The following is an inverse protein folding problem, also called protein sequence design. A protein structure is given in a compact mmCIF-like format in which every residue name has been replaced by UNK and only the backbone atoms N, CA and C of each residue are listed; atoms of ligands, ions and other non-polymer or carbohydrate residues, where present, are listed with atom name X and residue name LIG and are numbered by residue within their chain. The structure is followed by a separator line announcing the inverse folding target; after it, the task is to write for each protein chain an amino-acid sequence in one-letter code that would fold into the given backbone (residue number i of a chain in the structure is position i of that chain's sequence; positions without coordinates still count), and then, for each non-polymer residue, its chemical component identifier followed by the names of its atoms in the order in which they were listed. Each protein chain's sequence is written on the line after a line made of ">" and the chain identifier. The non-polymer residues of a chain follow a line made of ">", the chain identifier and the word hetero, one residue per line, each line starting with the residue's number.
data_IF_846999059169
#
_entry.id   IF_846999059169
#
_cell.length_a   1.000
_cell.length_b   1.000
_cell.length_c   1.000
_cell.angle_alpha   90.00
_cell.angle_beta   90.00
_cell.angle_gamma   90.00
#
_symmetry.space_group_name_H-M   'P 1'
#
loop_
_entity.id
_entity.type
_entity.pdbx_description
1 polymer ?
#
# COMPACT_ATOMS: atom_id res chain seq x y z
N UNK A 1 -7.68 -56.01 -86.18
CA UNK A 1 -7.99 -55.51 -85.18
C UNK A 1 -7.15 -55.38 -83.80
N UNK A 2 -6.49 -54.64 -83.68
CA UNK A 2 -5.32 -54.37 -82.57
C UNK A 2 -6.21 -53.50 -81.56
N UNK A 3 -6.09 -54.59 -80.14
CA UNK A 3 -6.31 -54.05 -78.50
C UNK A 3 -5.34 -53.29 -78.38
N UNK A 4 -5.21 -51.95 -78.08
CA UNK A 4 -4.30 -51.39 -76.80
C UNK A 4 -4.46 -51.72 -75.93
N UNK A 5 -3.93 -51.95 -74.61
CA UNK A 5 -4.67 -51.66 -73.47
C UNK A 5 -3.04 -50.22 -72.74
N UNK A 6 -4.12 -49.98 -72.43
CA UNK A 6 -3.51 -48.95 -71.49
C UNK A 6 -2.96 -49.12 -69.88
N UNK A 7 -2.21 -49.36 -69.24
CA UNK A 7 -2.08 -49.32 -67.59
C UNK A 7 -2.47 -48.00 -66.88
N UNK A 8 -3.26 -48.39 -66.02
CA UNK A 8 -3.49 -47.18 -64.98
C UNK A 8 -2.39 -47.43 -63.98
N UNK A 9 -1.99 -46.13 -64.07
CA UNK A 9 -0.96 -45.69 -62.29
C UNK A 9 -1.70 -45.21 -61.46
N UNK A 10 -1.90 -45.66 -60.83
CA UNK A 10 -2.13 -45.34 -59.28
C UNK A 10 -1.23 -44.54 -58.43
N UNK A 11 -1.57 -43.02 -58.72
CA UNK A 11 -0.80 -42.19 -57.38
C UNK A 11 -1.50 -41.94 -56.34
N UNK A 12 -0.64 -42.88 -55.53
CA UNK A 12 -0.81 -42.82 -54.24
C UNK A 12 -0.48 -41.56 -53.14
N UNK A 13 -1.12 -40.32 -53.13
CA UNK A 13 -0.91 -39.53 -52.53
C UNK A 13 -0.42 -39.17 -50.92
N UNK A 14 0.79 -39.66 -50.89
CA UNK A 14 0.83 -39.24 -49.49
C UNK A 14 0.22 -37.86 -48.67
N UNK A 15 -0.83 -37.86 -47.96
CA UNK A 15 -0.78 -36.52 -47.16
C UNK A 15 -0.02 -36.51 -45.59
N UNK A 16 0.87 -35.83 -46.03
CA UNK A 16 1.79 -35.42 -44.75
C UNK A 16 1.10 -34.27 -43.93
N UNK A 17 0.44 -34.44 -42.94
CA UNK A 17 -0.35 -33.71 -42.01
C UNK A 17 1.00 -33.21 -41.09
N UNK A 18 1.20 -31.87 -41.70
CA UNK A 18 1.84 -30.95 -40.98
C UNK A 18 1.29 -30.96 -39.54
N UNK A 19 1.93 -31.29 -38.43
CA UNK A 19 1.68 -31.23 -36.92
C UNK A 19 2.56 -29.94 -36.81
N UNK A 20 1.59 -28.66 -36.88
CA UNK A 20 1.78 -28.07 -36.34
C UNK A 20 2.09 -28.01 -34.44
N UNK A 21 3.54 -27.44 -34.39
CA UNK A 21 3.39 -27.53 -32.77
C UNK A 21 2.67 -26.54 -31.69
N UNK A 22 1.79 -27.70 -30.98
CA UNK A 22 1.06 -26.72 -30.26
C UNK A 22 2.31 -26.22 -29.44
N UNK A 23 1.66 -24.60 -29.22
CA UNK A 23 2.11 -23.83 -28.88
C UNK A 23 2.01 -24.12 -27.27
N UNK A 24 3.21 -24.21 -26.70
CA UNK A 24 3.15 -24.68 -24.90
C UNK A 24 2.95 -23.01 -24.53
N UNK A 25 1.78 -23.28 -23.63
CA UNK A 25 0.98 -21.94 -23.37
C UNK A 25 1.78 -21.29 -22.23
N UNK A 26 2.27 -20.17 -22.89
CA UNK A 26 3.57 -18.95 -22.19
C UNK A 26 3.31 -19.28 -20.95
N UNK A 27 4.36 -19.90 -20.20
CA UNK A 27 4.28 -19.87 -18.29
C UNK A 27 3.95 -18.53 -17.93
N UNK A 28 2.62 -18.53 -17.20
CA UNK A 28 2.62 -17.29 -16.62
C UNK A 28 3.69 -16.97 -15.45
N UNK A 29 3.25 -15.41 -15.39
CA UNK A 29 4.18 -15.15 -14.37
C UNK A 29 3.86 -14.89 -13.03
N UNK A 30 3.89 -15.67 -12.03
CA UNK A 30 3.16 -15.57 -10.53
C UNK A 30 3.48 -14.42 -9.64
N UNK A 31 2.39 -13.51 -9.06
CA UNK A 31 3.18 -12.61 -7.99
C UNK A 31 1.89 -12.77 -7.29
N UNK A 32 2.98 -13.01 -6.08
CA UNK A 32 2.07 -12.95 -4.67
C UNK A 32 1.74 -11.80 -4.20
N UNK A 33 0.21 -12.12 -3.52
CA UNK A 33 -0.27 -10.60 -2.57
C UNK A 33 -0.81 -11.38 -1.41
N UNK A 34 -0.71 -10.64 -0.63
CA UNK A 34 -0.73 -11.00 1.01
C UNK A 34 -1.47 -9.62 1.43
N UNK A 35 -1.82 -9.73 2.25
CA UNK A 35 -2.75 -8.73 3.48
C UNK A 35 -3.97 -9.42 3.88
N UNK A 36 -4.41 -8.91 5.03
CA UNK A 36 -5.84 -9.00 5.73
C UNK A 36 -6.92 -8.84 4.61
N UNK A 37 -7.41 -9.77 4.55
CA UNK A 37 -8.87 -9.88 3.21
C UNK A 37 -10.34 -9.74 4.25
N UNK A 38 -9.63 -10.37 5.60
CA UNK A 38 -10.70 -10.15 6.94
C UNK A 38 -10.08 -9.36 7.84
N UNK A 39 -11.28 -9.38 9.07
CA UNK A 39 -11.12 -8.82 10.02
C UNK A 39 -10.95 -7.13 10.33
N UNK A 40 -10.44 -6.50 11.20
CA UNK A 40 -10.63 -5.53 11.32
C UNK A 40 -9.88 -4.46 10.42
N UNK A 41 -8.84 -4.50 9.70
CA UNK A 41 -7.90 -4.35 8.61
C UNK A 41 -7.80 -4.93 7.70
N UNK A 42 -9.44 -5.19 7.30
CA UNK A 42 -9.81 -5.87 5.75
C UNK A 42 -10.26 -4.55 5.00
N UNK A 43 -10.36 -3.34 4.92
CA UNK A 43 -10.98 -2.11 4.60
C UNK A 43 -9.17 -1.88 3.55
N UNK A 44 -8.12 -1.79 4.30
CA UNK A 44 -7.10 -1.52 3.86
C UNK A 44 -6.36 -2.34 2.79
N UNK A 45 -6.80 -3.97 3.15
CA UNK A 45 -6.50 -5.05 2.45
C UNK A 45 -6.81 -5.20 1.00
N UNK A 46 -8.33 -5.32 1.28
CA UNK A 46 -8.85 -5.28 0.42
C UNK A 46 -9.52 -4.09 -1.23
N UNK A 47 -8.76 -3.05 -0.15
CA UNK A 47 -8.58 -1.68 -1.13
C UNK A 47 -7.44 -1.76 -1.90
N UNK A 48 -6.49 -2.57 -1.46
CA UNK A 48 -5.14 -2.55 -1.93
C UNK A 48 -4.89 -3.97 -2.52
N UNK A 49 -6.00 -5.24 -2.66
CA UNK A 49 -5.95 -6.17 -3.58
C UNK A 49 -6.43 -5.82 -4.68
N UNK A 50 -7.88 -4.75 -4.20
CA UNK A 50 -8.35 -4.55 -5.56
C UNK A 50 -8.23 -3.38 -6.86
N UNK A 51 -7.19 -2.60 -5.78
CA UNK A 51 -6.05 -1.91 -6.60
C UNK A 51 -4.86 -2.44 -7.70
N UNK A 52 -4.77 -3.61 -6.78
CA UNK A 52 -3.88 -4.82 -7.91
C UNK A 52 -4.19 -5.34 -8.85
N UNK A 53 -5.41 -5.33 -8.73
CA UNK A 53 -6.24 -5.99 -9.50
C UNK A 53 -6.72 -5.06 -10.90
N UNK A 54 -6.46 -4.35 -10.81
CA UNK A 54 -7.19 -3.61 -11.68
C UNK A 54 -5.99 -2.89 -12.47
N UNK A 55 -4.51 -3.48 -12.00
CA UNK A 55 -3.34 -2.98 -12.88
C UNK A 55 -3.05 -4.26 -13.29
N UNK A 56 -3.19 -5.06 -12.58
CA UNK A 56 -2.92 -6.57 -13.70
C UNK A 56 -3.93 -6.81 -14.90
N UNK A 57 -5.02 -6.16 -14.26
CA UNK A 57 -5.99 -6.63 -15.91
C UNK A 57 -5.96 -5.80 -17.04
N UNK A 58 -5.18 -4.38 -16.77
CA UNK A 58 -4.97 -3.25 -17.27
C UNK A 58 -3.87 -3.62 -17.97
N UNK A 59 -2.38 -4.48 -17.54
CA UNK A 59 -1.58 -4.86 -17.80
C UNK A 59 -1.78 -5.87 -19.06
N UNK A 60 -2.83 -6.76 -18.51
CA UNK A 60 -2.79 -7.98 -19.21
C UNK A 60 -3.76 -8.03 -20.40
N UNK A 61 -4.79 -7.05 -20.18
CA UNK A 61 -5.40 -6.93 -21.24
C UNK A 61 -4.75 -5.69 -22.62
N UNK A 62 -4.02 -5.04 -21.99
CA UNK A 62 -3.92 -3.71 -22.93
C UNK A 62 -2.21 -3.88 -23.57
N UNK A 63 -1.35 -4.94 -22.46
CA UNK A 63 0.16 -4.31 -22.82
C UNK A 63 0.32 -6.81 -23.28
N UNK A 64 -0.36 -7.22 -23.28
CA UNK A 64 -0.61 -8.46 -23.18
C UNK A 64 0.13 -9.38 -22.28
N UNK A 65 0.59 -8.41 -20.97
CA UNK A 65 1.72 -9.09 -20.18
C UNK A 65 2.70 -8.65 -19.91
N UNK A 66 3.76 -9.64 -19.60
CA UNK A 66 5.70 -8.93 -19.93
C UNK A 66 5.81 -9.90 -20.71
N UNK A 67 6.34 -9.67 -22.16
CA UNK A 67 6.35 -10.10 -23.19
C UNK A 67 5.51 -10.85 -23.89
N UNK A 68 4.39 -10.81 -23.72
CA UNK A 68 3.55 -11.96 -24.33
C UNK A 68 2.63 -12.90 -23.17
N UNK A 69 3.83 -13.09 -21.70
CA UNK A 69 3.24 -13.81 -20.61
C UNK A 69 2.50 -12.87 -19.90
N UNK A 70 1.10 -13.85 -19.83
CA UNK A 70 0.23 -13.32 -18.33
C UNK A 70 1.07 -13.14 -17.23
N UNK A 71 0.59 -12.01 -16.28
CA UNK A 71 0.83 -11.78 -14.53
C UNK A 71 -0.64 -12.63 -14.49
N UNK A 72 -0.36 -13.97 -13.14
CA UNK A 72 -1.19 -14.39 -12.42
C UNK A 72 -1.41 -13.94 -11.19
N UNK A 73 -2.25 -13.52 -10.16
CA UNK A 73 -1.65 -13.24 -9.20
C UNK A 73 -1.81 -14.65 -8.04
N UNK A 74 -1.34 -14.56 -7.03
CA UNK A 74 -1.33 -15.71 -6.19
C UNK A 74 -1.98 -15.12 -4.47
N UNK A 75 -3.03 -15.46 -4.29
CA UNK A 75 -3.36 -14.26 -3.28
C UNK A 75 -3.67 -15.27 -1.90
N UNK A 76 -3.50 -14.28 -0.72
CA UNK A 76 -3.14 -15.08 0.57
C UNK A 76 -3.85 -13.94 1.71
N UNK A 77 -4.59 -14.54 2.32
CA UNK A 77 -5.49 -13.79 3.64
C UNK A 77 -4.85 -13.77 4.90
N UNK A 78 -3.76 -13.06 5.05
CA UNK A 78 -3.01 -12.97 6.47
C UNK A 78 -3.52 -12.28 7.60
N UNK A 79 -4.23 -12.09 7.87
CA UNK A 79 -5.76 -12.21 8.87
C UNK A 79 -4.96 -10.66 9.90
N UNK A 80 -3.96 -10.12 9.08
CA UNK A 80 -3.19 -9.32 10.10
C UNK A 80 -2.70 -9.99 11.30
N UNK A 81 -2.01 -11.47 11.41
CA UNK A 81 -1.76 -12.50 12.43
C UNK A 81 -0.17 -12.39 11.90
N UNK A 82 0.85 -12.08 12.63
CA UNK A 82 1.88 -12.04 12.35
C UNK A 82 2.73 -13.69 12.63
N UNK A 83 1.93 -14.45 12.88
CA UNK A 83 2.50 -16.14 12.90
C UNK A 83 1.92 -16.63 12.14
N UNK A 84 0.77 -16.44 11.50
CA UNK A 84 -0.04 -17.19 10.49
C UNK A 84 1.00 -16.83 8.86
N UNK A 85 0.89 -15.31 8.92
CA UNK A 85 1.77 -15.10 7.75
C UNK A 85 2.85 -15.57 7.38
N UNK A 86 3.77 -16.30 8.41
CA UNK A 86 5.37 -16.74 7.93
C UNK A 86 4.85 -18.41 7.32
N UNK A 87 4.07 -18.64 7.43
CA UNK A 87 3.39 -20.25 6.62
C UNK A 87 2.85 -19.90 5.25
N UNK A 88 2.38 -18.75 5.24
CA UNK A 88 1.59 -18.34 3.83
C UNK A 88 2.84 -17.77 3.27
N UNK A 89 3.39 -16.93 3.39
CA UNK A 89 4.66 -16.28 2.67
C UNK A 89 5.65 -17.53 2.19
N UNK A 90 5.93 -18.35 2.87
CA UNK A 90 6.84 -19.51 2.56
C UNK A 90 6.18 -20.37 1.50
N UNK A 91 4.92 -20.36 1.67
CA UNK A 91 4.19 -21.19 0.55
C UNK A 91 3.86 -20.16 -0.80
N UNK A 92 4.14 -18.95 -0.63
CA UNK A 92 4.06 -18.09 -1.68
C UNK A 92 5.80 -18.57 -2.67
N UNK A 93 6.87 -18.74 -1.63
CA UNK A 93 8.07 -18.23 -1.90
C UNK A 93 8.33 -20.08 -2.29
N UNK A 94 8.06 -21.12 -1.72
CA UNK A 94 8.71 -22.16 -1.94
C UNK A 94 8.18 -23.31 -2.69
N UNK A 95 6.48 -22.92 -2.88
CA UNK A 95 5.79 -23.47 -3.29
C UNK A 95 4.92 -22.93 -4.63
N UNK A 96 4.45 -22.02 -4.56
CA UNK A 96 4.00 -21.30 -5.54
C UNK A 96 4.70 -20.52 -6.90
N UNK A 97 6.35 -20.62 -5.99
CA UNK A 97 7.55 -19.78 -7.28
C UNK A 97 7.36 -18.48 -7.11
N UNK A 98 6.61 -17.54 -6.62
CA UNK A 98 6.70 -16.24 -6.99
C UNK A 98 7.91 -15.47 -7.99
N UNK A 99 7.58 -14.56 -8.80
CA UNK A 99 8.88 -13.50 -9.55
C UNK A 99 8.96 -12.63 -8.12
N UNK A 100 7.78 -12.12 -7.25
CA UNK A 100 7.90 -11.28 -6.33
C UNK A 100 6.75 -11.43 -5.44
N UNK A 101 6.68 -10.72 -4.91
CA UNK A 101 5.31 -10.25 -4.07
C UNK A 101 4.99 -8.52 -3.88
N UNK A 102 3.91 -8.45 -3.67
CA UNK A 102 3.00 -6.83 -3.54
C UNK A 102 2.44 -7.14 -2.27
N UNK A 103 2.79 -6.63 -0.93
CA UNK A 103 1.86 -6.85 0.45
C UNK A 103 3.45 -6.21 1.03
N UNK A 104 3.28 -5.98 2.34
CA UNK A 104 2.09 -6.57 3.60
C UNK A 104 1.34 -5.00 3.94
N UNK A 105 0.54 -5.25 4.23
CA UNK A 105 -0.36 -4.63 5.06
C UNK A 105 -0.41 -3.64 6.40
N UNK A 106 0.04 -4.34 7.14
CA UNK A 106 0.31 -4.40 8.69
C UNK A 106 1.73 -4.41 9.19
N UNK A 107 2.54 -3.67 10.09
CA UNK A 107 3.86 -3.45 10.14
C UNK A 107 4.36 -4.56 10.99
N UNK A 108 3.57 -4.76 11.97
CA UNK A 108 3.77 -6.60 12.33
C UNK A 108 3.89 -7.82 11.92
N UNK A 109 3.19 -7.78 11.05
CA UNK A 109 2.89 -8.85 9.65
C UNK A 109 4.67 -8.86 9.04
N UNK A 110 4.78 -7.38 8.19
CA UNK A 110 5.50 -6.91 7.75
C UNK A 110 7.38 -7.58 8.37
N UNK A 111 7.10 -7.42 9.77
CA UNK A 111 8.43 -7.39 10.48
C UNK A 111 8.64 -8.92 10.97
N UNK A 112 7.58 -9.73 10.35
CA UNK A 112 7.40 -11.25 11.34
C UNK A 112 7.96 -11.90 9.71
N UNK A 113 7.42 -11.58 8.24
CA UNK A 113 7.98 -12.26 7.14
C UNK A 113 9.00 -11.13 6.11
N UNK A 114 9.35 -10.28 6.17
CA UNK A 114 10.29 -10.00 5.40
C UNK A 114 11.81 -10.47 5.32
N UNK A 115 12.14 -11.02 6.41
CA UNK A 115 13.10 -11.72 6.13
C UNK A 115 13.32 -13.19 5.48
N UNK A 116 11.81 -13.70 5.33
CA UNK A 116 11.58 -14.40 4.65
C UNK A 116 12.05 -14.29 2.78
N UNK A 117 11.65 -13.12 2.38
CA UNK A 117 11.36 -12.76 1.32
C UNK A 117 13.05 -12.20 0.79
N UNK A 118 13.62 -11.70 2.21
CA UNK A 118 15.51 -11.17 1.99
C UNK A 118 16.26 -12.12 1.89
N UNK A 119 16.06 -13.43 2.69
CA UNK A 119 16.99 -14.58 1.94
C UNK A 119 16.63 -15.57 1.03
N UNK A 120 15.27 -15.04 0.64
CA UNK A 120 14.82 -16.15 -0.23
C UNK A 120 15.29 -15.61 -2.12
N UNK A 121 15.87 -14.03 -1.83
CA UNK A 121 15.86 -13.01 -2.76
C UNK A 121 14.97 -13.23 -4.05
N UNK A 122 13.40 -12.79 -3.62
CA UNK A 122 12.53 -12.85 -3.77
C UNK A 122 12.28 -11.06 -3.51
N UNK A 123 12.09 -10.31 -4.84
CA UNK A 123 11.59 -8.97 -4.12
C UNK A 123 10.40 -8.56 -3.38
N UNK A 124 10.24 -7.82 -2.35
CA UNK A 124 8.60 -7.60 -2.29
C UNK A 124 8.33 -6.36 -1.74
N UNK A 125 7.57 -5.91 -3.14
CA UNK A 125 7.50 -4.28 -2.86
C UNK A 125 5.99 -4.06 -1.59
N UNK A 126 6.24 -3.37 -0.67
CA UNK A 126 5.50 -2.81 0.10
C UNK A 126 4.19 -1.76 -0.18
N UNK A 127 3.18 -2.12 -0.41
CA UNK A 127 2.15 -1.20 -0.82
C UNK A 127 1.93 0.02 -0.16
N UNK A 128 1.41 -1.08 1.54
CA UNK A 128 0.45 -0.14 2.44
C UNK A 128 1.51 -0.08 3.92
N UNK A 129 2.11 -0.72 4.19
CA UNK A 129 2.96 -0.49 5.39
C UNK A 129 3.36 0.28 5.69
N UNK A 130 3.50 1.36 6.41
CA UNK A 130 4.24 2.08 6.41
C UNK A 130 5.52 2.48 7.59
N UNK A 131 5.27 0.99 8.42
CA UNK A 131 6.35 1.50 9.99
C UNK A 131 7.79 1.23 9.72
N UNK A 132 8.60 2.21 9.66
CA UNK A 132 9.94 2.89 9.29
C UNK A 132 11.24 1.76 9.51
N UNK A 133 10.86 0.62 10.10
CA UNK A 133 12.18 -0.72 10.24
C UNK A 133 11.87 -1.38 9.02
N UNK A 134 10.74 -1.83 7.90
CA UNK A 134 10.80 -2.55 7.13
C UNK A 134 11.96 -2.17 6.33
N UNK A 135 11.76 -1.29 5.53
CA UNK A 135 12.80 -0.84 4.33
C UNK A 135 13.87 -0.32 5.04
N UNK A 136 14.32 -0.40 6.36
CA UNK A 136 15.63 0.32 6.76
C UNK A 136 16.48 -1.15 7.39
N UNK A 137 15.22 -1.88 8.04
CA UNK A 137 16.16 -3.77 8.17
C UNK A 137 17.99 -4.21 7.93
N UNK A 138 17.25 -4.13 6.13
CA UNK A 138 18.45 -3.82 5.39
C UNK A 138 19.34 -3.32 4.79
N UNK A 139 19.29 -1.74 5.38
CA UNK A 139 19.61 -0.54 4.42
C UNK A 139 21.48 -0.37 4.49
N UNK A 140 21.74 -1.82 5.76
CA UNK A 140 23.08 -1.60 5.87
C UNK A 140 23.84 -2.91 4.92
N UNK A 141 23.27 -4.06 4.25
CA UNK A 141 23.26 -5.52 3.69
C UNK A 141 23.59 -5.34 2.22
N UNK A 142 24.36 -6.02 1.76
CA UNK A 142 25.00 -5.68 0.28
C UNK A 142 23.96 -6.07 -0.63
N UNK A 143 22.81 -6.29 -0.52
CA UNK A 143 21.76 -6.36 -1.27
C UNK A 143 20.52 -6.49 -0.49
N UNK A 144 19.40 -5.48 -0.82
CA UNK A 144 18.26 -5.33 -0.14
C UNK A 144 17.12 -5.67 -0.84
N UNK A 145 15.94 -6.55 -0.89
CA UNK A 145 14.84 -7.09 -1.49
C UNK A 145 14.08 -6.75 -1.04
N UNK A 146 13.54 -5.70 -0.14
CA UNK A 146 12.52 -4.92 0.26
C UNK A 146 11.92 -3.50 -0.09
N UNK A 147 11.21 -3.29 -1.16
CA UNK A 147 10.65 -1.95 -1.68
C UNK A 147 9.48 -1.84 -1.34
N UNK A 148 9.32 -0.22 -1.04
CA UNK A 148 7.72 0.71 -0.62
C UNK A 148 7.27 1.57 -1.53
N UNK A 149 6.76 1.37 -1.17
CA UNK A 149 5.47 2.66 -2.48
C UNK A 149 4.81 3.43 -1.09
N UNK A 150 4.37 3.24 -0.19
CA UNK A 150 3.57 3.94 0.87
C UNK A 150 4.73 4.40 1.78
N UNK A 151 4.30 6.05 1.95
CA UNK A 151 5.10 6.79 2.98
C UNK A 151 5.69 6.12 4.07
N UNK A 152 6.68 6.30 4.12
CA UNK A 152 6.95 5.40 5.81
C UNK A 152 6.83 6.34 7.17
N UNK A 153 6.73 5.78 9.02
CA UNK A 153 6.08 6.84 9.31
C UNK A 153 7.30 7.95 9.83
N UNK A 154 9.30 6.98 9.86
CA UNK A 154 10.13 8.55 9.65
C UNK A 154 9.48 10.04 8.67
N UNK A 155 8.62 9.77 7.74
CA UNK A 155 8.41 11.16 7.13
C UNK A 155 6.98 11.60 7.25
N UNK A 156 6.22 10.64 8.15
CA UNK A 156 4.56 10.65 8.49
C UNK A 156 4.53 11.65 9.46
N UNK A 157 5.23 10.92 10.74
CA UNK A 157 4.95 11.50 12.01
C UNK A 157 5.83 13.13 12.13
N UNK A 158 7.07 13.13 11.69
CA UNK A 158 7.66 14.81 11.56
C UNK A 158 6.17 15.45 10.28
N UNK A 159 5.49 15.18 9.90
CA UNK A 159 4.77 15.94 9.04
C UNK A 159 3.70 16.22 9.81
N UNK A 160 3.17 15.18 10.44
CA UNK A 160 1.71 15.40 11.43
C UNK A 160 2.42 16.44 12.43
N UNK A 161 3.48 16.22 13.09
CA UNK A 161 4.13 16.72 14.05
C UNK A 161 4.38 18.37 13.82
N UNK A 162 4.56 18.86 12.23
CA UNK A 162 4.84 20.06 11.80
C UNK A 162 3.67 20.62 11.91
N UNK A 163 2.57 20.19 10.99
CA UNK A 163 1.21 20.72 11.04
C UNK A 163 0.39 20.85 12.33
N UNK A 164 0.91 19.98 13.39
CA UNK A 164 0.26 20.38 14.88
C UNK A 164 0.88 21.98 15.22
N UNK A 165 2.51 21.67 15.32
CA UNK A 165 2.70 23.03 15.48
C UNK A 165 2.58 24.01 14.85
N UNK A 166 2.29 24.26 13.74
CA UNK A 166 1.83 25.11 12.49
C UNK A 166 0.66 25.84 13.33
N UNK A 167 -0.57 24.99 13.88
CA UNK A 167 -1.56 25.13 14.00
C UNK A 167 -1.38 25.54 15.58
N UNK A 168 -0.18 25.55 16.56
CA UNK A 168 -0.05 26.26 17.76
C UNK A 168 0.30 25.45 18.34
N UNK A 169 0.05 24.33 18.31
CA UNK A 169 -0.19 23.42 19.40
C UNK A 169 1.10 23.12 20.09
N UNK A 170 1.09 22.50 21.60
CA UNK A 170 2.21 22.32 22.14
C UNK A 170 2.92 21.41 23.08
N UNK A 171 1.23 20.71 23.72
CA UNK A 171 0.93 20.30 24.59
C UNK A 171 0.30 18.69 24.17
N UNK A 172 1.03 18.00 23.38
CA UNK A 172 1.17 16.56 22.22
C UNK A 172 0.37 15.66 23.32
N UNK A 173 -0.79 14.87 23.29
CA UNK A 173 -0.98 13.12 23.91
C UNK A 173 -1.10 12.69 22.40
N UNK A 174 0.26 11.47 22.80
CA UNK A 174 0.24 10.56 22.21
C UNK A 174 -0.66 9.30 22.36
N UNK A 175 -1.13 8.45 21.49
CA UNK A 175 -2.19 7.85 21.63
C UNK A 175 -1.56 6.13 20.27
N UNK A 176 -1.28 5.33 21.15
CA UNK A 176 -0.38 4.29 20.03
C UNK A 176 -1.20 2.60 20.39
N UNK A 177 -1.62 2.23 19.58
CA UNK A 177 -1.42 0.62 20.19
C UNK A 177 -0.18 0.10 19.98
N UNK A 178 -0.32 -1.00 20.93
CA UNK A 178 0.83 -2.22 21.19
C UNK A 178 1.22 -2.96 19.81
N UNK A 179 0.87 -2.56 18.73
CA UNK A 179 1.17 -3.56 17.82
C UNK A 179 2.90 -2.93 17.11
N UNK A 180 3.10 -3.91 16.16
CA UNK A 180 4.37 -3.38 15.56
C UNK A 180 4.01 -1.78 14.52
N UNK A 181 3.04 -1.79 14.33
CA UNK A 181 2.56 -0.14 14.02
C UNK A 181 2.54 0.46 14.84
N UNK A 182 1.70 1.07 16.13
CA UNK A 182 1.29 1.60 16.96
C UNK A 182 3.11 1.41 17.44
N UNK A 183 3.70 0.99 17.92
CA UNK A 183 5.42 0.99 18.60
C UNK A 183 5.94 1.62 17.46
N UNK A 184 6.09 1.32 16.47
CA UNK A 184 7.19 2.03 15.14
C UNK A 184 6.82 3.78 15.16
N UNK A 185 5.23 4.00 15.38
CA UNK A 185 5.08 5.38 15.02
C UNK A 185 5.04 5.96 15.83
N UNK A 186 4.61 5.61 17.36
CA UNK A 186 4.95 5.99 18.46
C UNK A 186 6.76 6.54 18.66
N UNK A 187 7.67 5.92 18.24
CA UNK A 187 9.06 6.35 18.53
C UNK A 187 9.23 7.41 17.07
N UNK A 188 8.33 6.89 15.98
CA UNK A 188 8.74 8.47 14.75
C UNK A 188 7.92 9.74 15.11
N UNK A 189 6.70 9.71 16.35
CA UNK A 189 6.21 10.99 16.87
C UNK A 189 7.38 11.61 17.97
N UNK A 190 7.78 10.48 18.92
CA UNK A 190 8.55 10.96 19.58
C UNK A 190 9.79 11.78 19.06
N UNK A 191 10.58 11.04 18.19
CA UNK A 191 11.60 11.32 17.57
C UNK A 191 11.37 13.19 17.04
N UNK A 192 10.19 12.85 15.92
CA UNK A 192 10.05 14.04 15.60
C UNK A 192 9.76 15.30 16.59
N UNK A 193 8.97 14.94 17.74
CA UNK A 193 9.14 16.21 18.85
C UNK A 193 10.23 16.52 19.64
N UNK A 194 11.42 15.29 19.78
CA UNK A 194 12.37 15.93 20.38
C UNK A 194 13.70 16.86 19.31
N UNK A 195 13.13 16.54 18.26
CA UNK A 195 13.75 17.51 16.92
C UNK A 195 13.08 19.10 17.26
N UNK A 196 11.66 18.95 17.41
CA UNK A 196 11.61 19.98 17.88
C UNK A 196 11.73 20.91 19.35
N UNK A 197 12.32 19.95 20.12
CA UNK A 197 12.55 20.78 21.56
C UNK A 197 11.66 20.11 22.43
N UNK A 198 10.35 19.29 22.33
CA UNK A 198 9.35 18.85 22.88
C UNK A 198 9.19 17.21 22.86
N UNK A 199 8.75 17.18 23.93
CA UNK A 199 7.79 15.85 24.52
C UNK A 199 6.45 15.94 24.10
N UNK A 200 6.08 14.10 24.29
CA UNK A 200 4.50 13.80 24.17
C UNK A 200 4.22 14.46 26.01
N UNK A 201 3.08 14.87 26.35
CA UNK A 201 2.89 15.46 27.94
C UNK A 201 2.43 13.74 28.30
N UNK A 202 1.53 13.23 27.97
CA UNK A 202 0.97 11.71 28.07
C UNK A 202 1.10 11.03 27.02
N UNK A 203 1.49 9.71 27.34
CA UNK A 203 1.84 8.76 26.03
C UNK A 203 0.88 7.29 26.74
N UNK A 204 -0.11 7.12 26.04
CA UNK A 204 -1.61 6.24 26.33
C UNK A 204 -0.76 5.15 24.91
N UNK A 205 -1.20 3.97 25.92
CA UNK A 205 -0.82 2.23 25.21
C UNK A 205 -1.99 1.52 25.03
N UNK A 206 -2.92 1.33 24.26
CA UNK A 206 -3.39 0.12 24.18
C UNK A 206 -3.58 -1.27 23.03
N UNK A 207 -4.65 -2.52 23.40
CA UNK A 207 -4.26 -3.39 22.50
C UNK A 207 -5.19 -3.18 21.71
N UNK A 208 -5.15 -3.28 20.47
CA UNK A 208 -6.57 -4.08 19.66
C UNK A 208 -7.20 -4.57 19.72
N UNK A 209 -8.85 -4.25 19.66
CA UNK A 209 -10.04 -4.48 20.22
C UNK A 209 -10.02 -4.22 21.38
N UNK A 210 -9.69 -2.88 21.95
CA UNK A 210 -10.03 -2.23 23.05
C UNK A 210 -11.42 -1.54 22.67
N UNK A 211 -12.14 -1.54 23.43
CA UNK A 211 -13.36 -1.04 23.53
C UNK A 211 -14.08 0.56 23.96
N UNK A 212 -12.82 0.87 25.15
CA UNK A 212 -13.35 1.97 25.63
C UNK A 212 -11.75 2.62 25.64
N UNK A 213 -11.76 3.79 25.40
CA UNK A 213 -10.49 4.76 26.13
C UNK A 213 -10.59 5.92 26.66
N UNK A 214 -12.19 5.68 27.53
CA UNK A 214 -12.29 6.89 28.55
C UNK A 214 -11.21 7.72 29.39
N UNK A 215 -10.85 6.07 30.30
CA UNK A 215 -9.91 6.79 31.30
C UNK A 215 -8.62 7.14 30.36
N UNK A 216 -8.02 6.64 29.57
CA UNK A 216 -7.00 7.00 28.79
C UNK A 216 -7.03 8.92 28.41
N UNK A 217 -8.40 9.02 27.83
CA UNK A 217 -8.29 10.09 27.43
C UNK A 217 -8.72 11.41 28.68
N UNK A 218 -9.10 11.24 30.01
CA UNK A 218 -9.20 11.72 30.90
C UNK A 218 -7.55 12.26 31.33
N UNK A 219 -6.71 10.89 31.65
CA UNK A 219 -5.51 10.96 32.22
C UNK A 219 -4.72 12.15 30.85
N UNK A 220 -4.88 12.20 29.67
CA UNK A 220 -4.40 13.03 28.48
C UNK A 220 -4.80 14.55 28.90
N UNK A 221 -6.53 14.47 29.22
CA UNK A 221 -6.99 15.69 29.52
C UNK A 221 -6.13 16.23 30.96
N UNK A 222 -5.91 15.42 32.10
CA UNK A 222 -5.46 16.14 33.03
C UNK A 222 -3.81 16.21 32.60
N UNK A 223 -3.07 15.67 32.05
CA UNK A 223 -1.86 16.05 31.68
C UNK A 223 -1.73 17.61 30.85
N UNK A 224 -2.75 17.87 30.74
CA UNK A 224 -3.22 19.26 29.90
C UNK A 224 -2.87 19.49 28.57
N UNK A 225 -2.66 18.11 27.97
CA UNK A 225 -2.79 18.26 26.74
C UNK A 225 -3.59 19.11 25.49
N UNK A 226 -3.16 19.88 24.46
CA UNK A 226 -3.96 20.77 23.81
C UNK A 226 -4.39 19.64 22.18
N UNK A 227 -3.74 18.55 22.13
CA UNK A 227 -4.08 18.10 20.35
C UNK A 227 -3.59 16.49 20.92
N UNK A 228 -4.34 15.48 20.54
CA UNK A 228 -4.32 14.39 20.32
C UNK A 228 -3.43 13.93 18.98
N UNK A 229 -2.59 13.40 19.23
CA UNK A 229 -1.99 12.63 17.83
C UNK A 229 -2.23 11.22 18.45
N UNK A 230 -2.86 10.56 16.89
CA UNK A 230 -3.20 8.66 16.93
C UNK A 230 -2.12 8.17 15.94
N UNK A 231 -1.59 6.95 16.44
CA UNK A 231 -0.86 6.24 15.65
C UNK A 231 -1.77 4.79 15.53
N UNK A 232 -2.69 4.58 15.48
CA UNK A 232 -3.25 3.17 15.80
C UNK A 232 -4.27 2.56 14.33
N UNK A 233 -4.75 1.86 14.28
CA UNK A 233 -5.78 1.27 12.79
C UNK A 233 -6.99 1.71 13.35
N UNK A 234 -7.83 2.05 12.04
CA UNK A 234 -9.00 2.67 11.84
C UNK A 234 -10.19 2.45 12.98
N UNK A 235 -10.66 1.03 13.87
CA UNK A 235 -11.23 0.47 14.98
C UNK A 235 -11.00 1.38 15.80
N UNK A 236 -9.73 1.30 15.83
CA UNK A 236 -9.33 1.81 17.23
C UNK A 236 -9.05 3.07 17.53
N UNK A 237 -8.64 3.31 16.38
CA UNK A 237 -8.95 4.91 15.98
C UNK A 237 -10.16 5.92 16.35
N UNK A 238 -11.35 5.22 15.70
CA UNK A 238 -12.82 5.00 16.29
C UNK A 238 -12.86 5.38 17.33
N UNK A 239 -12.50 3.88 18.48
CA UNK A 239 -12.67 4.04 19.56
C UNK A 239 -12.17 5.39 20.42
N UNK A 240 -10.79 5.85 19.94
CA UNK A 240 -9.73 6.84 20.59
C UNK A 240 -11.24 8.25 20.58
N UNK A 241 -11.88 8.52 19.36
CA UNK A 241 -12.61 9.52 18.84
C UNK A 241 -14.05 9.26 19.73
N UNK A 242 -14.48 8.06 19.67
CA UNK A 242 -15.80 8.37 20.71
C UNK A 242 -15.43 8.53 21.85
N UNK A 243 -14.55 8.04 22.18
CA UNK A 243 -13.91 8.37 24.08
C UNK A 243 -13.83 9.89 24.36
N UNK A 244 -12.98 10.69 23.42
CA UNK A 244 -12.72 12.09 23.29
C UNK A 244 -14.22 12.43 23.39
N UNK A 245 -15.22 12.27 22.41
CA UNK A 245 -16.63 13.03 22.55
C UNK A 245 -17.16 12.61 23.85
N UNK A 246 -17.30 11.76 24.35
CA UNK A 246 -17.71 11.03 25.57
C UNK A 246 -17.21 11.70 26.86
N UNK A 247 -16.04 12.24 26.91
CA UNK A 247 -15.70 13.15 28.01
C UNK A 247 -16.09 14.61 27.70
N UNK A 248 -16.77 15.20 26.72
CA UNK A 248 -16.59 16.19 26.08
C UNK A 248 -15.40 16.75 26.47
N UNK A 249 -14.37 16.71 25.68
CA UNK A 249 -13.18 17.40 25.36
C UNK A 249 -12.86 17.78 24.12
N UNK A 250 -13.25 19.08 24.03
CA UNK A 250 -12.86 20.03 22.54
C UNK A 250 -11.38 19.79 23.06
N UNK A 251 -10.55 18.98 21.70
CA UNK A 251 -9.51 18.83 21.64
C UNK A 251 -9.25 18.16 19.99
N UNK A 252 -8.32 18.95 19.47
CA UNK A 252 -7.67 18.65 18.44
C UNK A 252 -7.41 17.04 18.08
N UNK A 253 -8.16 16.13 17.26
CA UNK A 253 -7.63 14.76 16.47
C UNK A 253 -6.76 14.82 15.68
N UNK A 254 -6.14 14.24 15.25
CA UNK A 254 -4.92 14.46 14.50
C UNK A 254 -4.08 12.96 14.57
N UNK A 255 -3.93 12.47 13.02
CA UNK A 255 -3.24 11.41 13.18
C UNK A 255 -2.81 10.42 11.85
N UNK A 256 -2.39 9.68 11.74
CA UNK A 256 -1.74 8.83 10.76
C UNK A 256 -2.91 8.18 9.88
N UNK A 257 -2.79 7.78 8.13
CA UNK A 257 -3.55 7.40 7.49
C UNK A 257 -4.49 6.36 7.82
N UNK A 258 -4.63 5.93 8.42
CA UNK A 258 -5.79 5.00 9.29
C UNK A 258 -6.72 5.50 9.40
N UNK A 259 -6.34 6.64 9.74
CA UNK A 259 -7.84 7.79 10.08
C UNK A 259 -8.53 8.42 8.81
N UNK A 260 -8.10 7.96 8.02
CA UNK A 260 -9.24 7.87 6.71
C UNK A 260 -9.79 6.83 6.07
N UNK A 261 -9.95 5.55 6.75
CA UNK A 261 -10.21 4.57 6.00
C UNK A 261 -12.14 4.69 7.07
N UNK A 262 -13.03 3.81 6.07
CA UNK A 262 -14.01 3.72 6.48
C UNK A 262 -14.93 3.51 7.66
N UNK A 263 -13.71 1.93 8.30
CA UNK A 263 -14.07 1.78 9.30
C UNK A 263 -13.75 2.48 10.57
N UNK A 264 -12.87 3.78 10.38
CA UNK A 264 -12.57 4.81 11.43
C UNK A 264 -13.81 5.72 11.04
N UNK A 265 -14.21 5.86 9.97
CA UNK A 265 -15.29 7.36 9.76
C UNK A 265 -16.65 6.86 10.18
N UNK A 266 -17.21 5.60 9.91
CA UNK A 266 -18.29 4.69 9.95
C UNK A 266 -18.26 4.68 11.75
N UNK A 267 -17.30 4.03 12.08
CA UNK A 267 -16.92 3.83 13.64
C UNK A 267 -16.71 4.91 14.65
N UNK A 268 -16.52 5.77 14.20
CA UNK A 268 -16.63 6.83 15.10
C UNK A 268 -17.87 7.81 15.06
N UNK A 269 -18.19 7.60 13.64
CA UNK A 269 -19.98 8.42 13.37
C UNK A 269 -19.50 10.41 13.37
N UNK A 270 -20.61 10.14 13.88
CA UNK A 270 -20.01 12.49 14.66
C UNK A 270 -18.35 12.30 14.95
N UNK A 271 -18.16 11.92 15.60
CA UNK A 271 -17.22 11.86 16.59
C UNK A 271 -15.56 12.17 15.99
N UNK A 272 -15.65 11.52 14.46
CA UNK A 272 -15.03 11.53 13.49
C UNK A 272 -14.90 13.22 12.65
N UNK A 273 -15.74 13.81 12.99
CA UNK A 273 -16.02 15.14 12.53
C UNK A 273 -14.83 15.97 12.52
N UNK A 274 -14.00 16.82 11.56
CA UNK A 274 -12.75 17.92 12.16
C UNK A 274 -11.69 16.82 12.20
N UNK A 275 -11.40 15.60 12.60
CA UNK A 275 -10.69 14.87 12.36
C UNK A 275 -9.55 15.52 11.39
N UNK A 276 -8.40 15.34 11.83
CA UNK A 276 -6.56 15.59 10.58
C UNK A 276 -6.00 14.77 10.32
N UNK A 277 -5.64 14.41 9.34
CA UNK A 277 -4.99 13.11 8.84
C UNK A 277 -4.04 13.01 7.85
N UNK A 278 -2.86 12.75 8.04
CA UNK A 278 -1.92 12.40 7.22
C UNK A 278 -2.47 11.34 6.22
N UNK A 279 -2.17 11.99 4.66
CA UNK A 279 -2.50 11.00 3.64
C UNK A 279 -1.47 11.34 2.37
N UNK A 280 -1.13 10.48 1.36
CA UNK A 280 -0.63 10.44 0.33
C UNK A 280 -1.88 10.58 -1.24
N UNK A 281 -2.96 10.10 -0.88
CA UNK A 281 -3.87 10.34 -1.78
C UNK A 281 -5.47 10.35 -0.82
N UNK A 282 -6.75 11.38 -1.93
CA UNK A 282 -7.54 11.37 -1.29
C UNK A 282 -8.69 10.99 -2.76
N UNK A 283 -9.75 10.94 -2.38
CA UNK A 283 -10.51 10.24 -3.52
C UNK A 283 -11.44 11.83 -3.95
N UNK A 284 -10.32 12.20 -4.44
CA UNK A 284 -11.61 14.01 -5.08
C UNK A 284 -10.78 14.08 -6.70
N UNK A 285 -11.65 15.08 -7.22
CA UNK A 285 -10.94 14.92 -8.38
C UNK A 285 -9.65 15.73 -8.15
N UNK A 286 -9.18 15.26 -9.70
CA UNK A 286 -7.46 15.89 -9.38
C UNK A 286 -7.26 15.35 -11.27
N UNK A 287 -5.90 15.44 -11.22
CA UNK A 287 -5.88 15.01 -12.52
C UNK A 287 -6.09 13.64 -13.44
N UNK A 288 -5.93 13.82 -14.81
CA UNK A 288 -6.76 12.42 -15.41
C UNK A 288 -7.05 11.11 -15.06
N UNK A 289 -5.38 10.70 -14.76
CA UNK A 289 -5.33 9.10 -14.40
C UNK A 289 -5.87 9.07 -12.91
N UNK A 290 -5.47 10.08 -12.42
CA UNK A 290 -6.53 9.61 -10.55
C UNK A 290 -7.70 9.36 -11.08
N UNK A 291 -8.63 10.51 -11.62
CA UNK A 291 -9.94 10.51 -11.67
C UNK A 291 -10.12 8.90 -12.69
N UNK A 292 -9.96 8.47 -13.58
CA UNK A 292 -9.97 6.98 -14.14
C UNK A 292 -9.69 6.35 -13.53
N UNK A 293 -8.60 5.87 -12.06
CA UNK A 293 -8.52 5.15 -11.55
C UNK A 293 -9.88 4.79 -10.49
N UNK A 294 -10.08 6.08 -9.58
CA UNK A 294 -11.16 6.32 -8.95
C UNK A 294 -12.64 5.97 -9.64
N UNK A 295 -12.83 6.14 -11.14
CA UNK A 295 -13.91 5.68 -11.62
C UNK A 295 -14.13 4.17 -11.83
N UNK A 296 -12.79 3.77 -12.63
CA UNK A 296 -13.13 1.99 -12.70
C UNK A 296 -12.99 1.13 -10.78
N UNK A 297 -12.23 2.12 -10.45
CA UNK A 297 -12.21 0.99 -8.96
C UNK A 297 -14.05 1.29 -8.65
N UNK A 298 -14.77 2.93 -8.71
CA UNK A 298 -15.81 2.68 -8.14
C UNK A 298 -16.94 1.96 -9.22
N UNK A 299 -16.70 1.60 -9.98
CA UNK A 299 -17.86 0.51 -11.97
C UNK A 299 -17.28 -0.82 -11.27
N UNK A 300 -15.92 -1.04 -10.80
CA UNK A 300 -15.83 -2.51 -10.75
C UNK A 300 -16.35 -3.05 -9.95
N UNK A 301 -16.45 -2.16 -8.44
CA UNK A 301 -16.01 -3.01 -7.43
C UNK A 301 -18.04 -2.32 -6.61
N UNK A 302 -18.41 -1.53 -7.76
CA UNK A 302 -19.88 -1.31 -7.33
C UNK A 302 -19.68 -0.09 -6.30
N UNK A 303 -19.43 0.29 -5.99
CA UNK A 303 -19.03 1.21 -4.69
C UNK A 303 -18.53 2.75 -5.03
N UNK A 304 -19.67 3.56 -4.40
CA UNK A 304 -19.07 4.93 -4.22
C UNK A 304 -18.00 5.39 -3.51
N UNK A 305 -17.81 4.95 -2.41
CA UNK A 305 -16.52 5.27 -2.11
C UNK A 305 -15.44 4.05 -1.27
N UNK A 306 -14.64 4.49 -2.19
CA UNK A 306 -13.05 3.29 -1.60
C UNK A 306 -13.07 3.08 -0.41
N UNK A 307 -13.54 1.77 0.78
CA UNK A 307 -12.78 1.71 1.71
C UNK A 307 -11.51 2.28 2.48
N UNK A 308 -10.52 2.24 1.62
CA UNK A 308 -9.46 2.71 2.07
C UNK A 308 -8.93 3.21 0.45
N UNK A 309 -8.83 4.18 0.25
CA UNK A 309 -8.99 5.13 -0.92
C UNK A 309 -7.08 4.88 -1.22
N UNK A 310 -6.21 5.29 -0.19
CA UNK A 310 -4.59 5.34 -0.11
C UNK A 310 -4.41 3.99 -0.61
N UNK A 311 -4.48 2.94 0.43
CA UNK A 311 -4.54 1.79 -0.23
C UNK A 311 -4.62 1.21 -1.35
N UNK A 312 -5.57 1.60 -2.05
CA UNK A 312 -6.20 1.03 -2.84
C UNK A 312 -4.85 1.61 -4.08
N UNK A 313 -4.99 3.18 -3.85
CA UNK A 313 -3.91 3.64 -4.97
C UNK A 313 -2.44 3.12 -4.86
N UNK A 314 -2.09 2.87 -3.80
CA UNK A 314 -0.29 2.73 -3.21
C UNK A 314 -0.67 1.00 -3.89
N UNK A 315 -1.60 -0.01 -4.03
CA UNK A 315 -1.48 -1.18 -4.59
C UNK A 315 -1.52 -1.52 -5.91
N UNK A 316 -2.50 0.11 -6.66
CA UNK A 316 -2.49 0.03 -7.86
C UNK A 316 -0.93 0.76 -8.36
N UNK A 317 -0.34 1.28 -7.82
CA UNK A 317 0.82 2.24 -8.30
C UNK A 317 2.19 1.03 -8.45
N UNK A 318 2.08 0.17 -7.01
CA UNK A 318 2.62 -0.62 -6.82
C UNK A 318 3.11 -1.82 -8.19
N UNK A 319 1.68 -2.25 -8.69
CA UNK A 319 1.76 -3.42 -9.49
C UNK A 319 1.82 -2.43 -10.87
N UNK A 320 1.84 -1.42 -11.12
CA UNK A 320 2.57 -0.80 -12.13
C UNK A 320 4.37 -0.47 -12.09
N UNK A 321 4.83 -0.53 -10.91
CA UNK A 321 6.10 -0.04 -10.62
C UNK A 321 6.97 -1.81 -11.00
N UNK A 322 6.09 -2.65 -10.79
CA UNK A 322 6.69 -3.86 -10.81
C UNK A 322 6.59 -4.11 -12.30
N UNK A 323 5.58 -3.97 -12.77
CA UNK A 323 5.45 -4.28 -14.45
C UNK A 323 5.92 -3.59 -14.73
N UNK A 324 6.71 -2.04 -15.13
CA UNK A 324 7.47 -1.62 -15.84
C UNK A 324 9.15 -2.31 -15.30
N UNK A 325 8.88 -2.61 -14.05
CA UNK A 325 10.45 -3.57 -14.12
C UNK A 325 10.38 -4.35 -14.27
N UNK A 326 9.60 -5.33 -14.56
CA UNK A 326 9.73 -6.79 -14.97
C UNK A 326 9.34 -6.78 -17.03
N UNK A 327 8.88 -5.58 -17.21
CA UNK A 327 9.22 -5.24 -18.58
C UNK A 327 10.74 -4.63 -18.84
N UNK A 328 10.71 -3.55 -18.23
CA UNK A 328 12.47 -3.18 -18.22
C UNK A 328 13.39 -4.39 -18.58
N UNK A 329 13.36 -5.38 -16.79
CA UNK A 329 14.05 -6.97 -17.15
C UNK A 329 13.68 -7.73 -18.33
N UNK A 330 12.90 -7.45 -19.24
CA UNK A 330 12.46 -8.48 -19.68
C UNK A 330 12.03 -9.93 -19.51
N UNK A 331 11.74 -10.22 -18.25
CA UNK A 331 12.05 -11.37 -17.70
C UNK A 331 11.13 -11.14 -16.26
N UNK A 332 10.67 -12.27 -15.79
CA UNK A 332 10.18 -12.64 -14.49
C UNK A 332 11.03 -13.07 -12.96
N UNK A 333 12.35 -13.40 -13.62
CA UNK A 333 13.48 -13.62 -12.76
C UNK A 333 13.60 -12.38 -11.98
N UNK A 334 13.89 -13.02 -10.09
CA UNK A 334 13.41 -11.83 -9.14
C UNK A 334 15.36 -11.08 -9.21
N UNK A 335 16.31 -11.58 -9.57
CA UNK A 335 17.48 -10.84 -9.48
C UNK A 335 17.28 -9.57 -10.79
N UNK A 336 16.54 -10.18 -11.87
CA UNK A 336 16.45 -8.67 -13.15
C UNK A 336 15.45 -7.96 -12.67
N UNK A 337 14.19 -8.29 -12.00
CA UNK A 337 13.18 -7.75 -11.67
C UNK A 337 13.53 -6.43 -10.08
N UNK A 338 14.50 -7.27 -9.33
CA UNK A 338 15.37 -5.79 -8.40
C UNK A 338 16.03 -5.29 -8.85
N UNK A 339 17.23 -5.85 -9.31
CA UNK A 339 18.32 -4.76 -10.40
C UNK A 339 17.20 -3.28 -11.34
N UNK A 340 16.01 -3.70 -11.85
CA UNK A 340 15.30 -3.14 -12.65
C UNK A 340 14.81 -1.98 -12.00
N UNK A 341 14.14 -2.57 -10.61
CA UNK A 341 13.70 -1.67 -9.71
C UNK A 341 14.48 -0.47 -9.08
N UNK A 342 15.77 -0.74 -8.93
CA UNK A 342 16.68 0.24 -8.31
C UNK A 342 17.37 0.93 -9.65
N UNK A 343 16.93 1.31 -10.66
CA UNK A 343 17.32 1.36 -12.09
C UNK A 343 16.02 1.60 -13.00
N UNK A 344 15.36 2.52 -12.64
CA UNK A 344 14.02 2.17 -13.40
C UNK A 344 14.39 3.27 -14.92
N UNK A 345 14.61 2.96 -15.65
CA UNK A 345 15.14 4.28 -17.01
C UNK A 345 13.74 5.22 -17.44
N UNK A 346 12.60 4.88 -17.58
CA UNK A 346 11.24 5.31 -17.38
C UNK A 346 10.46 5.98 -16.63
N UNK A 347 10.37 7.31 -16.52
CA UNK A 347 9.19 7.44 -15.85
C UNK A 347 7.80 6.98 -15.57
N UNK A 348 7.14 6.08 -14.30
CA UNK A 348 5.77 5.72 -14.54
C UNK A 348 4.87 6.45 -13.89
N UNK A 349 4.12 6.44 -14.13
CA UNK A 349 2.70 7.44 -14.32
C UNK A 349 2.05 6.41 -13.84
N UNK A 350 1.83 6.63 -12.22
CA UNK A 350 0.48 6.58 -11.28
C UNK A 350 -0.15 7.17 -11.19
N UNK A 351 -0.99 6.90 -10.14
CA UNK A 351 -2.78 7.69 -9.64
C UNK A 351 -1.92 8.38 -8.46
N UNK A 352 -0.88 7.80 -7.54
CA UNK A 352 -0.48 8.83 -6.74
C UNK A 352 0.12 10.11 -7.35
N UNK A 353 1.24 9.49 -8.14
CA UNK A 353 2.37 10.40 -8.51
C UNK A 353 2.89 9.97 -9.81
N UNK A 354 4.00 10.93 -10.25
CA UNK A 354 5.01 10.27 -11.12
C UNK A 354 5.90 9.88 -10.96
N UNK A 355 6.24 8.27 -11.09
CA UNK A 355 7.68 7.84 -10.41
C UNK A 355 8.78 8.02 -11.28
N UNK A 356 9.65 9.16 -11.23
CA UNK A 356 10.84 9.22 -11.89
C UNK A 356 12.05 8.71 -11.01
N UNK A 357 12.73 7.11 -11.54
CA UNK A 357 13.69 7.01 -10.31
C UNK A 357 13.53 6.86 -9.01
N UNK A 358 12.41 6.16 -8.63
CA UNK A 358 11.57 6.01 -7.00
C UNK A 358 12.67 5.46 -5.92
N UNK A 359 13.34 4.46 -6.90
CA UNK A 359 14.33 3.53 -6.12
C UNK A 359 15.43 3.51 -6.60
N UNK A 360 16.47 2.86 -5.52
CA UNK A 360 18.62 3.45 -5.86
C UNK A 360 18.74 1.98 -5.54
N UNK A 361 19.83 1.53 -5.25
CA UNK A 361 20.58 0.76 -4.30
C UNK A 361 20.53 1.02 -3.07
N UNK A 362 20.80 2.56 -2.61
CA UNK A 362 20.35 2.99 -1.48
C UNK A 362 18.92 3.66 -0.51
N UNK A 363 18.30 3.49 -1.47
CA UNK A 363 16.75 3.75 -1.22
C UNK A 363 15.75 3.31 -1.82
N UNK A 364 14.88 2.31 -1.02
CA UNK A 364 14.08 1.65 -1.33
C UNK A 364 12.56 2.36 -0.91
N UNK A 365 12.32 3.54 -0.74
CA UNK A 365 11.14 3.87 -0.69
C UNK A 365 10.75 5.02 -1.26
N UNK A 366 9.67 5.18 -2.40
CA UNK A 366 9.35 5.56 -3.23
C UNK A 366 8.85 6.89 -3.22
N UNK A 367 8.20 7.50 -1.68
CA UNK A 367 7.33 8.48 -1.52
C UNK A 367 8.17 9.49 -0.42
N UNK A 368 7.51 10.84 -0.45
CA UNK A 368 8.99 11.70 -0.12
C UNK A 368 7.88 12.53 0.57
N UNK A 369 8.19 13.45 1.94
CA UNK A 369 7.39 14.58 1.99
C UNK A 369 6.33 15.35 1.48
N UNK A 370 6.84 16.18 0.57
CA UNK A 370 5.76 16.56 -0.64
C UNK A 370 5.15 16.25 -1.22
N UNK A 371 5.04 14.81 -1.13
CA UNK A 371 3.69 13.61 -1.71
C UNK A 371 2.67 13.79 -0.39
N UNK A 372 2.54 14.10 0.54
CA UNK A 372 1.82 14.12 1.73
C UNK A 372 0.54 15.48 1.74
N UNK A 373 -0.25 15.45 1.77
CA UNK A 373 -1.33 16.45 2.58
C UNK A 373 -2.03 15.68 3.88
N UNK A 374 -2.26 17.14 4.77
CA UNK A 374 -3.00 16.93 5.83
C UNK A 374 -4.80 17.41 5.49
N UNK A 375 -5.37 15.97 5.35
CA UNK A 375 -6.85 15.32 5.15
C UNK A 375 -7.62 16.20 6.56
N UNK A 376 -8.90 16.58 6.12
CA UNK A 376 -9.89 16.65 6.94
C UNK A 376 -10.85 15.97 7.00
N UNK A 377 -11.62 15.18 8.29
CA UNK A 377 -12.49 14.49 7.88
C UNK A 377 -14.21 14.88 7.77
N UNK A 378 -14.48 15.74 7.07
CA UNK A 378 -15.68 16.68 7.18
C UNK A 378 -17.50 15.39 6.07
N UNK A 379 -18.53 15.63 6.95
CA UNK A 379 -19.57 14.90 6.32
C UNK A 379 -19.50 13.51 6.00
N UNK A 380 -18.39 12.59 6.84
CA UNK A 380 -17.94 11.60 6.48
C UNK A 380 -17.34 10.88 5.28
N UNK A 381 -16.50 12.30 4.79
CA UNK A 381 -15.48 12.10 3.80
C UNK A 381 -14.03 12.98 4.12
N UNK A 382 -12.86 12.33 3.67
CA UNK A 382 -11.71 13.23 3.80
C UNK A 382 -11.89 13.77 2.70
N UNK A 383 -11.33 15.48 2.98
CA UNK A 383 -11.16 16.32 2.01
C UNK A 383 -9.71 17.23 1.97
N UNK A 384 -9.21 17.46 1.55
CA UNK A 384 -8.16 18.85 1.62
C UNK A 384 -8.20 19.65 3.16
N UNK A 385 -7.23 19.53 3.98
CA UNK A 385 -7.69 20.52 5.20
C UNK A 385 -7.11 21.93 4.59
N UNK A 386 -6.38 22.14 3.66
CA UNK A 386 -5.68 23.36 3.30
C UNK A 386 -5.85 23.49 1.62
N UNK A 387 -6.45 24.92 1.18
CA UNK A 387 -6.64 25.03 -0.22
C UNK A 387 -5.07 24.91 -1.39
N UNK A 388 -4.51 25.51 -0.57
CA UNK A 388 -3.11 25.25 -1.36
C UNK A 388 -3.15 23.77 -1.82
N UNK A 389 -2.89 23.07 -0.87
CA UNK A 389 -2.51 21.49 -1.04
C UNK A 389 -3.69 21.10 -1.88
N UNK A 390 -5.07 21.31 -2.06
CA UNK A 390 -6.01 21.17 -2.94
C UNK A 390 -5.38 21.36 -4.38
N UNK A 391 -4.94 22.74 -4.40
CA UNK A 391 -4.69 23.40 -5.64
C UNK A 391 -3.50 22.25 -6.45
N UNK A 392 -2.05 22.11 -5.68
CA UNK A 392 -1.58 21.26 -5.75
C UNK A 392 -2.55 19.38 -6.43
N UNK A 393 -3.09 19.28 -5.29
CA UNK A 393 -3.64 17.42 -6.09
C UNK A 393 -3.77 17.64 -7.92
N UNK A 394 -3.58 19.14 -8.39
CA UNK A 394 -3.94 18.69 -9.74
C UNK A 394 -2.85 18.78 -10.75
N UNK A 395 -1.28 18.73 -9.92
CA UNK A 395 -0.20 19.14 -10.68
C UNK A 395 0.44 17.64 -9.83
N UNK A 396 1.67 17.32 -10.61
CA UNK A 396 1.83 16.12 -10.60
C UNK A 396 3.11 16.34 -9.95
N UNK A 397 3.09 15.24 -8.56
CA UNK A 397 4.65 15.68 -7.26
C UNK A 397 5.18 14.57 -7.64
N UNK A 398 6.83 14.97 -7.68
CA UNK A 398 7.57 14.00 -7.64
C UNK A 398 8.41 13.54 -6.28
N UNK A 399 9.18 12.57 -6.18
CA UNK A 399 10.41 12.60 -5.34
C UNK A 399 11.40 13.72 -4.65
N UNK A 400 11.03 14.16 -4.16
CA UNK A 400 12.34 15.45 -3.96
C UNK A 400 13.83 14.78 -2.88
#
# INVERSE_FOLDING_TARGET
>A
MKRHIFPSVCIAGLLAMAATPASAAEETIKIGVYCPFSGGSADMGISMRNGIRLAIEEINSMAGGVNGRKIELVERDDQANPESAKGLVDELIRKDKVSAALGVCNTGVGLATIEAFQNARVPLIVPVSTGTPLTKKFAGAPENWIFRVSPRDEVQAPFIVADALKRGFRKIALFADTTGYGEAGKNDVEKALATAGLKPVSVQRFAIGVKDLTEQVKEAKAAGADVVISYTVGPEAAVLARSIEKTKWNVQLMGSWPMSWRNFIDGAGSASEGSLVAVSFLQQASFQRRNAFITAYQQKYNTAVIPSPMAAAQGYDAAMLLFYAMHQAGSGDPAKIKQALEDLKRPVYGVITTYDKPFSTTDHDALSANMLVIGVVRKGMVEYAYKDDAQRGFVVQRKQ
#
